data_IF_606613464422
#
_entry.id   IF_606613464422
#
_cell.length_a   1.000
_cell.length_b   1.000
_cell.length_c   1.000
_cell.angle_alpha   90.00
_cell.angle_beta   90.00
_cell.angle_gamma   90.00
#
_symmetry.space_group_name_H-M   'P 1'
#
loop_
_entity.id
_entity.type
_entity.pdbx_description
1 polymer ?
#
# COMPACT_ATOMS: atom_id res chain seq x y z
N UNK A 1 -2.51 3.52 3.80
CA UNK A 1 -1.10 3.82 2.91
C UNK A 1 0.24 2.74 3.30
N UNK A 2 0.86 1.69 3.31
CA UNK A 2 2.28 1.55 3.39
C UNK A 2 2.43 1.14 2.05
N UNK A 3 4.03 1.10 2.65
CA UNK A 3 5.25 0.58 1.73
C UNK A 3 5.74 -0.82 2.29
N UNK A 4 6.61 -0.97 1.10
CA UNK A 4 6.74 -2.64 0.86
C UNK A 4 8.13 -2.73 0.61
N UNK A 5 9.27 -3.11 1.00
CA UNK A 5 10.60 -3.46 0.52
C UNK A 5 11.20 -4.56 0.71
N UNK A 6 11.40 -5.75 -0.25
CA UNK A 6 11.17 -6.64 -0.71
C UNK A 6 13.02 -7.11 -0.28
N UNK A 7 13.49 -7.68 -0.32
CA UNK A 7 14.50 -9.15 -0.21
C UNK A 7 14.44 -9.62 -1.98
N UNK A 8 15.59 -9.54 -2.28
CA UNK A 8 15.57 -10.93 -2.90
C UNK A 8 14.76 -12.25 -2.77
N UNK A 9 13.85 -12.50 -4.62
CA UNK A 9 13.18 -13.94 -3.61
C UNK A 9 14.02 -15.04 -3.23
N UNK A 10 13.45 -15.87 -2.75
CA UNK A 10 14.16 -17.14 -2.49
C UNK A 10 13.29 -18.31 -2.62
N UNK A 11 12.57 -18.46 -3.69
CA UNK A 11 11.66 -18.77 -4.37
C UNK A 11 9.87 -18.95 -4.81
N UNK A 12 8.90 -19.20 -4.85
CA UNK A 12 7.79 -18.55 -5.36
C UNK A 12 7.00 -18.70 -3.98
N UNK A 13 7.34 -18.93 -3.10
CA UNK A 13 6.63 -19.16 -1.45
C UNK A 13 7.49 -18.64 -0.26
N UNK A 14 8.47 -18.53 -0.95
CA UNK A 14 9.28 -17.99 0.28
C UNK A 14 8.82 -17.12 1.00
N UNK A 15 9.22 -16.94 1.87
CA UNK A 15 9.39 -15.69 3.04
C UNK A 15 9.86 -14.35 2.62
N UNK A 16 9.42 -13.82 2.57
CA UNK A 16 10.18 -12.13 1.77
C UNK A 16 11.26 -11.49 3.05
N UNK A 17 11.85 -11.52 3.06
CA UNK A 17 12.88 -10.86 4.03
C UNK A 17 12.75 -9.05 3.44
N UNK A 18 13.32 -8.37 4.43
CA UNK A 18 13.16 -6.64 4.02
C UNK A 18 14.50 -6.35 3.40
N UNK A 19 14.44 -5.55 2.43
CA UNK A 19 15.49 -4.85 2.01
C UNK A 19 15.90 -3.75 2.45
N UNK A 20 16.79 -3.81 3.71
CA UNK A 20 17.80 -2.16 4.38
C UNK A 20 17.95 -1.11 2.74
N UNK A 21 18.26 -1.69 2.46
CA UNK A 21 19.78 -0.38 1.06
C UNK A 21 18.07 0.07 0.63
N UNK A 22 17.24 -0.43 0.50
CA UNK A 22 16.01 -0.07 -0.37
C UNK A 22 14.82 0.88 0.73
N UNK A 23 14.94 0.10 1.66
CA UNK A 23 14.09 1.35 2.98
C UNK A 23 14.99 2.40 3.05
N UNK A 24 16.44 2.94 3.38
CA UNK A 24 17.02 3.68 3.41
C UNK A 24 17.46 4.28 2.25
N UNK A 25 17.22 4.21 0.95
CA UNK A 25 17.05 4.91 -0.02
C UNK A 25 15.45 5.24 -0.39
N UNK A 26 14.41 4.63 0.22
CA UNK A 26 12.93 5.14 0.33
C UNK A 26 12.59 5.12 -1.23
N UNK A 27 12.96 3.56 -1.51
CA UNK A 27 12.91 2.97 -2.59
C UNK A 27 11.85 2.22 -2.87
N UNK A 28 10.37 2.24 -2.35
CA UNK A 28 9.33 0.89 -1.92
C UNK A 28 9.60 -0.17 -3.69
N UNK A 29 8.82 -1.00 -3.51
CA UNK A 29 8.16 -2.23 -4.12
C UNK A 29 6.98 -1.99 -4.41
N UNK A 30 6.55 -1.55 -3.57
CA UNK A 30 4.89 -1.64 -3.61
C UNK A 30 4.83 -0.30 -2.56
N UNK A 31 3.70 0.41 -2.83
CA UNK A 31 2.72 1.50 -2.08
C UNK A 31 1.43 1.09 -2.10
N UNK A 32 1.10 0.97 -1.06
CA UNK A 32 -0.45 -0.21 -1.16
C UNK A 32 -1.34 0.56 0.02
N UNK A 33 -2.60 0.65 -0.26
CA UNK A 33 -3.99 0.30 1.00
C UNK A 33 -3.88 -0.62 1.00
N UNK A 34 -3.94 -1.11 2.59
CA UNK A 34 -4.48 -2.31 3.42
C UNK A 34 -3.34 -3.37 3.10
N UNK A 35 -2.30 -3.44 2.96
CA UNK A 35 -1.23 -4.15 2.67
C UNK A 35 -1.22 -5.08 1.58
N UNK A 36 -2.52 -5.02 0.43
CA UNK A 36 -2.72 -5.85 -0.54
C UNK A 36 -2.35 -4.60 -1.98
N UNK A 37 -1.59 -5.35 -3.19
CA UNK A 37 -1.21 -4.41 -4.29
C UNK A 37 -2.83 -4.63 -4.74
N UNK A 38 -3.29 -3.43 -5.30
CA UNK A 38 -4.16 -3.43 -6.50
C UNK A 38 -5.65 -4.06 -5.59
N UNK A 39 -5.88 -4.08 -4.15
CA UNK A 39 -6.74 -4.58 -3.64
C UNK A 39 -7.96 -3.89 -3.87
N UNK A 40 -8.21 -2.41 -4.15
CA UNK A 40 -9.35 -1.87 -4.53
C UNK A 40 -9.92 -1.46 -5.91
N UNK A 41 -9.03 -1.79 -6.64
CA UNK A 41 -9.10 -1.77 -7.92
C UNK A 41 -9.88 -3.10 -8.58
N UNK A 42 -9.32 -4.68 -7.88
CA UNK A 42 -9.61 -5.64 -8.17
C UNK A 42 -10.76 -5.91 -7.15
N UNK A 43 -10.99 -5.71 -6.06
CA UNK A 43 -12.18 -5.81 -5.39
C UNK A 43 -12.81 -4.49 -4.50
N UNK A 44 -13.28 -3.23 -5.09
CA UNK A 44 -13.64 -2.50 -4.95
C UNK A 44 -14.33 -2.32 -3.58
N UNK A 45 -14.90 -0.92 -3.04
CA UNK A 45 -15.55 -0.38 -1.74
C UNK A 45 -16.29 -0.65 -2.63
N UNK A 46 -17.98 -1.06 -1.95
CA UNK A 46 -19.26 -0.73 -2.38
C UNK A 46 -19.84 0.27 -1.40
N UNK A 47 -20.41 1.55 -2.18
CA UNK A 47 -20.91 2.76 -1.86
C UNK A 47 -22.18 2.67 -2.47
N UNK A 48 -23.25 3.65 -1.54
CA UNK A 48 -24.52 3.67 -2.27
C UNK A 48 -24.92 4.99 -2.61
N UNK A 49 -25.32 5.26 -3.80
CA UNK A 49 -25.60 7.02 -4.36
C UNK A 49 -26.21 7.43 -3.13
N UNK A 50 -25.84 8.86 -3.00
CA UNK A 50 -26.67 9.81 -2.30
C UNK A 50 -26.50 9.12 -0.66
N UNK A 51 -25.57 8.28 0.15
CA UNK A 51 -24.90 8.21 0.96
C UNK A 51 -23.67 8.79 1.54
N UNK A 52 -23.57 9.68 2.71
CA UNK A 52 -22.57 10.55 3.28
C UNK A 52 -21.63 8.70 3.48
N UNK A 53 -20.21 8.91 2.73
CA UNK A 53 -18.98 8.33 3.27
C UNK A 53 -18.18 8.89 4.45
N UNK A 54 -17.87 7.98 4.83
CA UNK A 54 -16.71 8.51 5.71
C UNK A 54 -15.78 7.60 6.02
N UNK A 55 -14.42 7.79 5.51
CA UNK A 55 -13.19 7.58 5.28
C UNK A 55 -11.83 7.83 6.56
N UNK A 56 -11.44 6.51 7.15
CA UNK A 56 -10.04 7.01 7.89
C UNK A 56 -8.97 6.62 7.74
N UNK A 57 -8.25 7.50 7.30
CA UNK A 57 -6.89 7.37 6.37
C UNK A 57 -5.87 7.12 7.32
N UNK A 58 -4.95 6.18 7.73
CA UNK A 58 -3.80 6.37 8.09
C UNK A 58 -2.62 6.03 6.93
N UNK A 59 -1.56 7.02 7.02
CA UNK A 59 -0.29 6.69 6.49
C UNK A 59 0.58 6.27 7.56
N UNK A 60 0.60 4.71 7.48
CA UNK A 60 1.42 3.69 8.45
C UNK A 60 3.40 3.70 7.49
N UNK A 61 3.18 4.67 6.17
CA UNK A 61 4.68 4.99 5.84
C UNK A 61 5.46 3.38 5.71
N UNK A 62 7.01 3.11 5.82
CA UNK A 62 7.17 4.15 7.07
C UNK A 62 8.12 5.44 6.44
N UNK A 63 8.32 5.82 4.95
CA UNK A 63 8.99 6.93 4.74
C UNK A 63 8.17 8.09 3.75
N UNK A 64 7.71 7.76 2.84
CA UNK A 64 6.49 8.61 2.17
C UNK A 64 5.46 9.16 2.65
N UNK A 65 4.97 10.87 2.41
CA UNK A 65 3.62 11.66 2.94
C UNK A 65 3.07 11.02 1.78
N UNK A 66 2.05 10.66 2.50
CA UNK A 66 0.76 10.61 1.52
C UNK A 66 -0.02 11.87 0.85
N UNK A 67 -0.06 12.43 -0.35
CA UNK A 67 -0.92 13.24 -1.09
C UNK A 67 -2.06 12.10 -1.00
N UNK A 68 -3.10 11.70 0.00
CA UNK A 68 -4.08 11.94 -0.47
C UNK A 68 -5.40 11.95 -1.46
N UNK A 69 -5.47 12.07 -2.44
CA UNK A 69 -6.95 12.13 -3.12
C UNK A 69 -7.51 10.95 -3.83
N UNK A 70 -9.42 11.17 -3.73
CA UNK A 70 -9.74 10.48 -4.64
C UNK A 70 -10.29 11.04 -5.09
N UNK A 71 -9.81 10.45 -6.77
CA UNK A 71 -10.04 11.28 -8.04
C UNK A 71 -11.53 11.17 -8.36
N UNK A 72 -12.29 11.92 -8.89
CA UNK A 72 -13.92 12.34 -8.78
C UNK A 72 -14.24 14.00 -8.21
#
# INVERSE_FOLDING_TARGET
QSEFYHGAPHGVDSLHSMNWDRVLNQSPDYVVFNGVASRYATHPIEVKTGAPLRVYVLNAGPNRISSFHIIG
#
